data_IF_633074229373
#
_entry.id   IF_633074229373
#
_cell.length_a   1.000
_cell.length_b   1.000
_cell.length_c   1.000
_cell.angle_alpha   90.00
_cell.angle_beta   90.00
_cell.angle_gamma   90.00
#
_symmetry.space_group_name_H-M   'P 1'
#
loop_
_entity.id
_entity.type
_entity.pdbx_description
1 polymer ?
#
# COMPACT_ATOMS: atom_id res chain seq x y z
N UNK A 1 -20.56 -18.77 6.21
CA UNK A 1 -19.33 -19.21 6.21
C UNK A 1 -18.50 -18.90 4.94
N UNK A 2 -18.60 -19.54 4.33
CA UNK A 2 -17.33 -19.13 3.00
C UNK A 2 -17.34 -17.68 2.34
N UNK A 3 -18.96 -17.12 2.48
CA UNK A 3 -18.78 -15.84 2.08
C UNK A 3 -17.79 -15.05 2.40
N UNK A 4 -18.18 -15.43 4.24
CA UNK A 4 -17.13 -14.38 4.64
C UNK A 4 -16.13 -14.84 5.15
N UNK A 5 -15.46 -15.82 4.70
CA UNK A 5 -13.83 -16.57 4.93
C UNK A 5 -13.27 -15.95 3.60
N UNK A 6 -13.99 -15.79 2.26
CA UNK A 6 -13.61 -15.00 1.22
C UNK A 6 -13.17 -13.57 1.04
N UNK A 7 -14.26 -13.21 1.90
CA UNK A 7 -14.19 -11.67 1.82
C UNK A 7 -13.06 -11.53 2.82
N UNK A 8 -12.85 -11.96 4.19
CA UNK A 8 -12.40 -11.95 5.14
C UNK A 8 -10.36 -11.99 4.50
N UNK A 9 -10.33 -13.52 4.00
CA UNK A 9 -9.01 -13.43 3.70
C UNK A 9 -8.51 -12.45 2.25
N UNK A 10 -9.35 -12.12 1.25
CA UNK A 10 -9.47 -11.11 0.72
C UNK A 10 -8.75 -9.78 1.13
N UNK A 11 -9.59 -9.60 2.22
CA UNK A 11 -9.31 -8.02 2.80
C UNK A 11 -8.15 -8.33 3.17
N UNK A 12 -7.61 -9.28 4.29
CA UNK A 12 -6.39 -9.57 5.07
C UNK A 12 -5.40 -9.55 3.50
N UNK A 13 -5.54 -9.93 3.34
CA UNK A 13 -4.63 -9.98 1.98
C UNK A 13 -4.24 -8.51 1.23
N UNK A 14 -5.26 -7.98 1.16
CA UNK A 14 -5.26 -6.53 0.60
C UNK A 14 -4.49 -5.20 1.22
N UNK A 15 -5.20 -5.19 2.66
CA UNK A 15 -4.45 -4.67 3.83
C UNK A 15 -3.04 -4.57 4.02
N UNK A 16 -1.89 -4.90 4.14
CA UNK A 16 -0.56 -5.55 4.18
C UNK A 16 -0.04 -4.93 2.71
N UNK A 17 -0.54 -5.05 1.72
CA UNK A 17 -0.55 -4.52 0.31
C UNK A 17 -0.30 -3.18 0.53
N UNK A 18 -1.80 -2.88 0.56
CA UNK A 18 -2.06 -1.23 0.60
C UNK A 18 -1.37 -0.33 1.44
N UNK A 19 -0.82 -1.08 2.89
CA UNK A 19 0.12 -0.56 3.76
C UNK A 19 1.48 -0.44 3.09
N UNK A 20 2.20 -1.39 2.36
CA UNK A 20 3.13 -1.45 1.70
C UNK A 20 3.63 -0.25 0.48
N UNK A 21 2.52 -0.05 0.16
CA UNK A 21 2.18 0.50 -1.38
C UNK A 21 2.09 2.50 -1.26
N UNK A 22 1.26 2.30 0.43
CA UNK A 22 1.37 3.59 0.48
C UNK A 22 2.60 4.14 1.75
N UNK A 23 3.35 3.45 2.13
CA UNK A 23 4.64 3.50 3.00
C UNK A 23 5.55 4.18 2.06
N UNK A 24 6.18 5.05 2.60
CA UNK A 24 8.05 5.50 2.12
C UNK A 24 8.72 4.44 1.69
N UNK A 25 9.44 4.61 0.73
CA UNK A 25 10.53 3.54 0.20
C UNK A 25 11.29 2.99 1.69
N UNK A 26 11.76 4.36 2.60
CA UNK A 26 12.60 4.08 3.60
C UNK A 26 11.95 3.34 4.18
N UNK A 27 10.90 3.83 5.22
CA UNK A 27 10.16 3.07 6.09
C UNK A 27 8.92 2.29 6.10
N UNK A 28 9.01 1.40 4.72
CA UNK A 28 8.11 0.32 4.45
C UNK A 28 8.07 -0.92 6.11
N UNK A 29 9.76 -1.29 6.20
CA UNK A 29 9.31 -1.91 7.72
C UNK A 29 9.01 -1.63 8.75
N UNK A 30 9.22 -0.30 9.26
CA UNK A 30 8.27 0.49 10.28
C UNK A 30 6.82 0.62 10.18
N UNK A 31 6.63 1.20 8.69
CA UNK A 31 4.75 1.03 8.57
C UNK A 31 4.37 -0.62 8.83
N UNK A 32 4.98 -1.35 8.33
CA UNK A 32 4.79 -3.05 9.15
C UNK A 32 4.61 -3.42 9.99
N UNK A 33 5.92 -2.95 10.33
CA UNK A 33 5.43 -3.04 12.35
C UNK A 33 4.73 -2.62 12.55
N UNK A 34 4.12 -1.29 12.41
CA UNK A 34 3.02 -0.91 13.10
C UNK A 34 1.50 -1.29 12.88
N UNK A 35 1.65 -2.18 11.47
CA UNK A 35 0.42 -2.63 11.15
C UNK A 35 0.36 -3.85 11.59
N UNK A 36 1.42 -4.75 11.86
CA UNK A 36 1.63 -5.96 12.81
C UNK A 36 0.94 -6.00 14.31
N UNK A 37 1.63 -4.57 15.10
CA UNK A 37 1.37 -4.14 16.44
C UNK A 37 0.10 -4.14 17.05
N UNK A 38 -0.74 -3.60 15.17
CA UNK A 38 -1.88 -2.71 15.61
C UNK A 38 -3.19 -4.33 15.46
N UNK A 39 -2.71 -5.05 14.58
CA UNK A 39 -3.19 -7.10 14.45
C UNK A 39 -3.41 -7.44 15.42
N UNK A 40 -2.44 -7.52 15.89
CA UNK A 40 -2.46 -8.22 17.25
C UNK A 40 -2.86 -7.40 18.27
N UNK A 41 -2.90 -5.69 18.91
CA UNK A 41 -3.76 -5.40 19.57
C UNK A 41 -5.26 -5.84 19.31
N UNK A 42 -5.33 -5.52 18.41
CA UNK A 42 -6.85 -5.71 17.68
C UNK A 42 -7.45 -7.49 18.14
N UNK A 43 -6.62 -8.17 17.71
CA UNK A 43 -7.06 -9.63 18.00
C UNK A 43 -6.93 -9.81 19.55
N UNK A 44 -5.95 -9.37 20.39
CA UNK A 44 -5.74 -9.13 21.85
C UNK A 44 -7.09 -8.31 22.41
N UNK A 45 -7.68 -7.24 21.93
CA UNK A 45 -8.99 -6.67 22.50
C UNK A 45 -10.08 -6.59 21.82
N UNK A 46 -10.19 -7.51 21.13
CA UNK A 46 -11.23 -8.72 20.43
C UNK A 46 -11.60 -9.55 21.14
N UNK A 47 -10.53 -10.89 21.53
CA UNK A 47 -10.60 -11.92 22.23
C UNK A 47 -11.12 -11.51 23.57
N UNK A 48 -10.30 -10.61 24.11
CA UNK A 48 -10.84 -10.24 25.46
C UNK A 48 -12.31 -9.27 25.42
N UNK A 49 -12.36 -8.70 24.85
CA UNK A 49 -14.21 -8.18 24.97
C UNK A 49 -14.74 -9.17 24.37
N UNK A 50 -14.44 -9.92 23.39
CA UNK A 50 -15.54 -11.18 22.97
C UNK A 50 -15.99 -12.21 23.74
N UNK A 51 -14.75 -12.47 24.53
CA UNK A 51 -14.91 -13.69 25.25
C UNK A 51 -15.49 -13.24 26.94
N UNK A 52 -15.24 -11.93 27.38
CA UNK A 52 -15.72 -11.78 28.36
C UNK A 52 -17.56 -11.23 28.21
N UNK A 53 -17.98 -10.81 26.86
CA UNK A 53 -19.50 -10.56 26.28
C UNK A 53 -20.11 -11.88 26.02
N UNK A 54 -19.39 -12.65 25.90
CA UNK A 54 -20.13 -13.98 25.63
C UNK A 54 -20.08 -14.95 27.23
N UNK A 55 -19.07 -14.66 27.65
CA UNK A 55 -19.22 -14.99 28.99
C UNK A 55 -20.36 -14.47 30.40
N UNK A 56 -20.75 -13.41 30.11
CA UNK A 56 -21.27 -12.29 30.91
C UNK A 56 -22.77 -12.62 29.90
N UNK A 57 -23.06 -12.25 28.96
CA UNK A 57 -23.87 -12.56 27.86
C UNK A 57 -24.32 -13.76 27.16
N UNK A 58 -25.14 -13.68 25.88
CA UNK A 58 -25.32 -14.70 24.92
C UNK A 58 -24.51 -14.56 23.92
N UNK A 59 -24.54 -16.11 23.33
CA UNK A 59 -23.90 -15.57 22.03
C UNK A 59 -23.95 -14.40 20.82
N UNK A 60 -25.77 -13.99 20.51
CA UNK A 60 -26.17 -13.29 20.08
C UNK A 60 -25.55 -11.59 20.28
N UNK A 61 -24.86 -11.57 21.83
CA UNK A 61 -24.53 -10.33 22.35
C UNK A 61 -23.13 -9.77 21.33
N UNK A 62 -22.49 -10.58 21.60
CA UNK A 62 -20.89 -11.10 20.76
C UNK A 62 -21.42 -10.99 19.53
N UNK A 63 -22.27 -11.46 18.40
CA UNK A 63 -22.56 -10.91 17.39
C UNK A 63 -22.87 -9.76 16.46
N UNK A 64 -23.75 -8.40 17.82
CA UNK A 64 -24.11 -7.31 17.40
C UNK A 64 -22.79 -6.52 17.80
N UNK A 65 -21.95 -7.04 18.77
CA UNK A 65 -20.91 -6.23 19.00
C UNK A 65 -20.06 -6.15 17.66
N UNK A 66 -19.76 -7.23 16.97
CA UNK A 66 -19.09 -7.28 15.85
C UNK A 66 -19.70 -7.16 14.74
N UNK A 67 -20.92 -6.97 14.78
CA UNK A 67 -21.61 -5.97 13.95
C UNK A 67 -21.38 -4.28 13.58
N UNK A 68 -21.59 -4.16 14.95
CA UNK A 68 -21.66 -2.80 15.15
C UNK A 68 -19.73 -2.06 14.89
N UNK A 69 -18.99 -2.61 15.56
CA UNK A 69 -17.55 -2.22 15.10
C UNK A 69 -17.26 -2.91 13.75
N UNK A 70 -17.71 -4.01 12.55
CA UNK A 70 -17.71 -3.88 11.76
C UNK A 70 -18.68 -2.39 10.10
N UNK A 71 -19.34 -2.16 11.01
CA UNK A 71 -20.48 -1.01 10.32
C UNK A 71 -19.53 0.40 10.65
N UNK A 72 -18.47 0.60 12.29
CA UNK A 72 -17.82 1.67 11.97
C UNK A 72 -16.50 1.48 11.29
N UNK A 73 -15.98 0.64 11.10
CA UNK A 73 -14.78 0.44 10.17
C UNK A 73 -15.53 1.20 8.88
N UNK A 74 -16.38 0.29 8.40
CA UNK A 74 -17.18 0.44 7.20
C UNK A 74 -17.66 1.93 6.75
N UNK A 75 -17.96 2.90 8.25
CA UNK A 75 -18.29 4.03 7.76
C UNK A 75 -16.53 5.11 7.62
N UNK A 76 -15.72 4.55 8.25
CA UNK A 76 -14.38 5.11 8.43
C UNK A 76 -13.70 4.65 7.21
N UNK A 77 -13.67 3.36 6.47
CA UNK A 77 -13.33 3.02 5.51
C UNK A 77 -13.99 4.01 3.97
N UNK A 78 -15.16 4.18 3.88
CA UNK A 78 -15.96 5.23 3.19
C UNK A 78 -15.45 6.33 3.00
N UNK A 79 -14.74 6.71 4.03
CA UNK A 79 -14.16 8.41 3.87
C UNK A 79 -12.81 8.17 3.21
N UNK A 80 -11.92 7.15 2.85
CA UNK A 80 -10.72 7.23 3.01
C UNK A 80 -10.39 7.60 1.25
N UNK A 81 -9.23 8.10 1.21
CA UNK A 81 -8.99 8.29 -0.30
C UNK A 81 -8.50 6.91 -1.20
N UNK A 82 -9.05 6.40 -2.01
CA UNK A 82 -8.30 5.50 -3.00
C UNK A 82 -6.63 6.09 -3.33
N UNK A 83 -5.90 5.04 -3.23
CA UNK A 83 -4.53 5.27 -3.74
C UNK A 83 -4.09 5.09 -5.18
N UNK A 84 -3.82 5.91 -5.52
CA UNK A 84 -3.23 6.28 -6.98
C UNK A 84 -2.46 5.01 -7.39
N UNK A 85 -3.24 4.13 -8.15
CA UNK A 85 -2.33 3.21 -8.84
C UNK A 85 -1.31 3.80 -10.18
N UNK A 86 0.06 4.12 -9.24
CA UNK A 86 1.22 4.58 -9.68
C UNK A 86 1.65 2.66 -10.27
N UNK A 87 2.30 3.02 -11.39
CA UNK A 87 2.87 1.68 -12.06
C UNK A 87 4.33 2.11 -11.63
N UNK A 88 4.98 1.15 -11.82
CA UNK A 88 6.55 1.05 -11.37
C UNK A 88 6.95 0.82 -12.66
N UNK A 89 7.63 1.56 -13.28
CA UNK A 89 8.53 0.97 -14.84
C UNK A 89 9.77 0.97 -14.49
N UNK A 90 11.06 0.12 -15.16
CA UNK A 90 12.42 -0.04 -14.68
C UNK A 90 13.00 0.20 -16.03
N UNK A 91 13.74 1.02 -16.42
CA UNK A 91 14.65 1.05 -17.38
C UNK A 91 16.18 1.14 -17.74
N UNK A 92 16.84 1.02 -18.29
CA UNK A 92 18.02 0.81 -18.23
C UNK A 92 18.45 2.02 -18.78
N UNK A 93 19.43 2.57 -18.10
CA UNK A 93 20.14 4.43 -18.58
C UNK A 93 21.49 4.15 -19.03
N UNK A 94 22.16 3.14 -18.50
CA UNK A 94 23.77 2.74 -18.70
C UNK A 94 24.27 3.65 -18.55
N UNK A 95 24.19 4.56 -17.28
CA UNK A 95 25.21 4.93 -16.45
C UNK A 95 26.05 4.80 -15.34
N UNK A 96 26.92 5.40 -15.68
CA UNK A 96 27.92 4.61 -13.81
C UNK A 96 27.99 6.07 -13.26
N UNK A 97 28.05 6.81 -14.15
CA UNK A 97 28.43 8.31 -13.07
C UNK A 97 27.30 9.44 -12.02
N UNK A 98 27.43 9.48 -10.92
CA UNK A 98 26.42 10.48 -10.18
C UNK A 98 26.16 11.35 -10.65
N UNK A 99 26.85 12.42 -11.14
CA UNK A 99 26.36 13.84 -12.27
C UNK A 99 25.78 13.41 -13.42
N UNK A 100 26.06 11.91 -14.27
CA UNK A 100 24.99 12.22 -15.11
C UNK A 100 23.81 10.92 -14.85
N UNK A 101 23.84 10.39 -13.56
CA UNK A 101 22.93 9.86 -12.99
C UNK A 101 21.63 10.92 -12.73
N UNK A 102 22.47 11.90 -11.73
CA UNK A 102 21.50 13.26 -11.26
C UNK A 102 20.47 13.66 -12.85
N UNK A 103 21.42 14.09 -13.53
CA UNK A 103 20.89 14.80 -15.24
C UNK A 103 19.94 13.76 -15.57
N UNK A 104 20.23 12.50 -15.57
CA UNK A 104 18.90 11.67 -16.28
C UNK A 104 18.05 11.65 -15.34
N UNK A 105 17.79 11.66 -14.06
CA UNK A 105 17.09 11.77 -12.91
C UNK A 105 15.81 12.89 -13.09
N UNK A 106 16.68 14.45 -13.46
CA UNK A 106 15.63 15.35 -13.51
C UNK A 106 15.09 15.60 -15.00
N UNK A 107 15.85 14.62 -16.06
CA UNK A 107 15.13 14.68 -17.57
C UNK A 107 13.66 13.65 -17.53
N UNK A 108 14.10 12.22 -16.44
CA UNK A 108 12.92 11.84 -16.56
C UNK A 108 11.61 12.30 -15.76
N UNK A 109 12.04 13.19 -14.90
CA UNK A 109 11.19 13.54 -13.64
C UNK A 109 10.41 14.44 -14.65
N UNK A 110 10.80 15.02 -15.52
CA UNK A 110 9.77 15.92 -16.40
C UNK A 110 9.03 15.25 -17.26
N UNK A 111 8.95 14.10 -17.42
CA UNK A 111 7.93 13.42 -18.86
C UNK A 111 6.86 13.60 -17.98
N UNK A 112 5.37 13.26 -18.48
CA UNK A 112 4.20 13.98 -18.47
C UNK A 112 3.48 12.44 -17.54
N UNK A 113 3.02 12.16 -16.65
CA UNK A 113 2.64 11.22 -16.20
C UNK A 113 3.61 10.53 -14.86
N UNK A 114 5.31 11.17 -14.76
CA UNK A 114 6.00 10.50 -14.05
C UNK A 114 5.76 11.58 -12.41
N UNK A 115 6.01 10.43 -11.55
CA UNK A 115 5.26 10.98 -10.30
C UNK A 115 6.83 11.05 -9.27
N UNK A 116 7.57 10.27 -9.57
CA UNK A 116 8.65 9.76 -8.61
C UNK A 116 9.58 9.34 -10.05
N UNK A 117 11.57 9.48 -9.99
CA UNK A 117 12.07 8.88 -10.23
C UNK A 117 13.22 8.67 -9.47
N UNK A 118 13.93 7.12 -9.17
CA UNK A 118 14.58 6.63 -8.77
C UNK A 118 15.81 6.40 -9.54
N UNK A 119 17.21 6.81 -9.52
CA UNK A 119 17.94 6.25 -10.31
C UNK A 119 18.98 5.55 -9.04
N UNK A 120 19.50 4.44 -10.37
CA UNK A 120 20.47 3.50 -9.22
C UNK A 120 21.66 3.73 -10.43
N UNK A 121 22.56 4.52 -9.68
CA UNK A 121 23.99 4.66 -10.71
C UNK A 121 24.49 3.19 -10.94
N UNK A 122 24.91 2.30 -9.58
CA UNK A 122 25.70 1.06 -9.70
C UNK A 122 25.06 0.07 -10.59
N UNK A 123 23.74 0.43 -10.76
CA UNK A 123 22.87 -1.19 -11.44
C UNK A 123 22.35 -0.03 -12.88
N UNK A 124 23.05 0.85 -13.36
CA UNK A 124 22.47 1.96 -14.64
C UNK A 124 20.89 1.86 -14.80
N UNK A 125 20.14 1.66 -13.86
CA UNK A 125 18.68 1.98 -14.16
C UNK A 125 18.28 3.11 -13.47
N UNK A 126 16.93 3.60 -14.18
CA UNK A 126 15.90 4.09 -13.72
C UNK A 126 14.79 3.11 -13.36
N UNK A 127 14.19 3.35 -12.11
CA UNK A 127 12.89 3.34 -11.52
C UNK A 127 12.10 4.23 -11.83
N UNK A 128 10.70 4.09 -12.57
CA UNK A 128 10.69 5.23 -12.33
C UNK A 128 8.76 4.63 -12.01
N UNK A 129 8.17 5.65 -11.40
CA UNK A 129 6.63 5.55 -10.64
C UNK A 129 5.87 6.44 -11.43
N UNK A 130 4.99 5.65 -12.53
CA UNK A 130 4.31 6.79 -13.56
C UNK A 130 2.77 6.52 -13.03
N UNK A 131 2.07 7.78 -13.72
CA UNK A 131 0.51 7.04 -13.98
C UNK A 131 -0.28 6.94 -15.26
N UNK A 132 0.04 5.48 -15.68
CA UNK A 132 0.10 4.93 -17.02
C UNK A 132 -1.14 5.18 -17.30
N UNK A 133 -1.75 5.94 -17.05
CA UNK A 133 -3.29 6.55 -17.98
C UNK A 133 -2.85 7.71 -18.62
N UNK A 134 -1.29 8.67 -18.41
CA UNK A 134 -1.08 10.25 -18.31
C UNK A 134 0.62 9.69 -19.48
N UNK A 135 1.51 8.65 -18.93
CA UNK A 135 2.48 8.28 -19.15
C UNK A 135 2.64 8.20 -20.54
N UNK A 136 3.08 9.02 -21.49
CA UNK A 136 3.45 8.70 -22.96
C UNK A 136 4.70 7.82 -23.00
N UNK A 137 4.21 6.71 -23.53
CA UNK A 137 5.41 5.34 -23.65
C UNK A 137 5.98 5.55 -24.84
N UNK A 138 5.37 6.21 -26.17
CA UNK A 138 6.50 6.54 -26.64
C UNK A 138 7.75 7.97 -26.19
N UNK A 139 6.95 8.79 -25.01
CA UNK A 139 8.27 9.68 -24.84
C UNK A 139 8.99 9.11 -23.75
N UNK A 140 9.06 8.35 -23.43
CA UNK A 140 9.82 7.40 -22.44
C UNK A 140 10.70 6.77 -23.06
N UNK A 141 10.48 6.23 -23.95
CA UNK A 141 11.62 5.16 -24.88
C UNK A 141 12.67 6.10 -25.59
N UNK A 142 12.21 7.57 -25.89
CA UNK A 142 12.43 8.26 -26.87
C UNK A 142 14.14 9.35 -26.14
N UNK A 143 13.46 9.09 -24.71
CA UNK A 143 14.13 10.18 -23.45
C UNK A 143 15.86 9.18 -22.71
N UNK A 144 15.38 7.74 -23.27
CA UNK A 144 16.69 6.77 -23.17
C UNK A 144 17.60 7.24 -24.46
#
# INVERSE_FOLDING_TARGET
>A
MLLFFSAFNTLEALLPSLVSKIAPPDQKGSAMGLYSSSQFLGAFCGGVLGGWIHGAYDVFATFWLIAGVAILWFVVAMTMKKPQPLKSYMVKIGVSNQERAAASANRLSGLPGVKEVVVVADEGVAYLKADPRELDEEALYRSL
#
